data_IF_754659169997
#
_entry.id   IF_754659169997
#
_cell.length_a   1.000
_cell.length_b   1.000
_cell.length_c   1.000
_cell.angle_alpha   90.00
_cell.angle_beta   90.00
_cell.angle_gamma   90.00
#
_symmetry.space_group_name_H-M   'P 1'
#
loop_
_entity.id
_entity.type
_entity.pdbx_description
1 polymer ?
#
# COMPACT_ATOMS: atom_id res chain seq x y z
N UNK A 1 9.00 -8.46 15.18
CA UNK A 1 8.75 -7.30 14.46
C UNK A 1 8.08 -6.12 14.77
N UNK A 2 8.89 -4.96 14.79
CA UNK A 2 8.11 -3.94 15.68
C UNK A 2 6.76 -3.34 14.77
N UNK A 3 5.87 -2.60 15.07
CA UNK A 3 5.02 -2.11 14.58
C UNK A 3 5.80 -0.87 13.50
N UNK A 4 6.79 -0.05 13.46
CA UNK A 4 7.33 0.72 12.76
C UNK A 4 8.00 -0.62 11.58
N UNK A 5 8.74 -1.29 11.50
CA UNK A 5 8.71 -2.62 10.80
C UNK A 5 7.27 -3.03 9.32
N UNK A 6 6.19 -3.28 10.09
CA UNK A 6 5.70 -3.68 9.89
C UNK A 6 4.66 -2.26 8.66
N UNK A 7 5.22 -1.15 9.17
CA UNK A 7 4.42 0.44 8.26
C UNK A 7 5.44 0.20 7.29
N UNK A 8 6.28 0.20 7.41
CA UNK A 8 7.45 0.49 6.46
C UNK A 8 7.34 -0.86 5.22
N UNK A 9 6.95 -1.84 5.89
CA UNK A 9 6.78 -2.97 5.19
C UNK A 9 5.75 -2.91 3.96
N UNK A 10 4.24 -2.42 4.52
CA UNK A 10 3.62 -1.62 3.67
C UNK A 10 3.26 -0.78 3.07
N UNK A 11 3.93 0.35 3.23
CA UNK A 11 4.58 1.46 2.49
C UNK A 11 5.34 0.94 1.16
N UNK A 12 6.41 0.36 1.64
CA UNK A 12 7.23 -0.06 0.84
C UNK A 12 6.94 -1.12 -0.12
N UNK A 13 6.11 -2.47 0.36
CA UNK A 13 5.04 -2.82 -0.95
C UNK A 13 4.09 -2.42 -1.62
N UNK A 14 3.16 -1.30 -1.04
CA UNK A 14 2.53 -0.60 -1.52
C UNK A 14 2.55 0.19 -2.45
N UNK A 15 3.97 0.82 -2.24
CA UNK A 15 4.97 1.75 -3.35
C UNK A 15 5.27 0.86 -4.40
N UNK A 16 5.67 -0.24 -4.49
CA UNK A 16 6.44 -1.35 -5.44
C UNK A 16 4.80 -1.64 -6.38
N UNK A 17 4.08 -2.23 -5.75
CA UNK A 17 3.10 -2.50 -5.89
C UNK A 17 1.57 -1.70 -6.53
N UNK A 18 1.93 -0.82 -6.54
CA UNK A 18 0.87 0.57 -6.82
C UNK A 18 1.74 0.88 -8.40
N UNK A 19 3.40 0.99 -8.19
CA UNK A 19 3.66 1.49 -9.01
C UNK A 19 3.69 0.68 -10.61
N UNK A 20 3.97 -0.74 -10.37
CA UNK A 20 4.24 -1.03 -11.06
C UNK A 20 3.10 -2.06 -11.53
N UNK A 21 1.72 -1.78 -10.79
CA UNK A 21 0.06 -2.55 -11.33
C UNK A 21 -0.42 -0.86 -12.10
N UNK A 22 0.35 0.03 -11.72
CA UNK A 22 -0.05 1.05 -12.62
C UNK A 22 0.23 1.08 -14.11
N UNK A 23 1.50 0.79 -14.07
CA UNK A 23 2.37 0.34 -15.21
C UNK A 23 1.38 -0.84 -16.58
N UNK A 24 1.02 -1.69 -15.74
CA UNK A 24 0.81 -2.64 -16.48
C UNK A 24 -0.33 -2.32 -17.14
N UNK A 25 -1.62 -2.20 -15.88
CA UNK A 25 -2.67 -2.62 -15.64
C UNK A 25 -3.57 -0.92 -15.61
N UNK A 26 -2.87 -0.09 -15.76
CA UNK A 26 -3.49 1.57 -15.58
C UNK A 26 -4.38 1.54 -13.70
N UNK A 27 -5.24 2.32 -13.82
CA UNK A 27 -5.96 2.49 -11.73
C UNK A 27 -6.65 1.19 -11.57
N UNK A 28 -6.96 0.44 -12.05
CA UNK A 28 -7.37 -0.76 -11.62
C UNK A 28 -6.08 -1.65 -11.59
N UNK A 29 -5.23 -1.40 -12.28
CA UNK A 29 -3.79 -2.09 -11.78
C UNK A 29 -3.15 -1.59 -10.52
N UNK A 30 -3.05 -0.67 -10.70
CA UNK A 30 -2.86 0.57 -9.13
C UNK A 30 -3.05 0.10 -7.71
N UNK A 31 -4.51 0.01 -8.26
CA UNK A 31 -5.15 -0.37 -6.65
C UNK A 31 -4.75 -1.74 -6.45
N UNK A 32 -5.22 -2.77 -7.19
CA UNK A 32 -4.87 -4.35 -7.32
C UNK A 32 -3.59 -4.37 -6.70
N UNK A 33 -2.72 -3.97 -7.80
CA UNK A 33 -0.83 -3.99 -7.13
C UNK A 33 -0.85 -3.46 -5.89
N UNK A 34 -0.99 -2.60 -5.61
CA UNK A 34 -0.60 -1.54 -4.41
C UNK A 34 -0.92 -2.46 -3.15
N UNK A 35 -2.63 -2.97 -2.95
CA UNK A 35 -3.29 -3.90 -2.21
C UNK A 35 -2.37 -4.81 -1.75
N UNK A 36 -1.99 -6.00 -2.94
CA UNK A 36 -1.51 -6.99 -2.62
C UNK A 36 0.01 -6.64 -2.30
N UNK A 37 0.75 -5.91 -2.61
CA UNK A 37 1.82 -5.47 -2.25
C UNK A 37 1.88 -5.06 -0.92
N UNK A 38 1.01 -3.72 -0.49
CA UNK A 38 1.32 -3.84 1.09
C UNK A 38 0.97 -4.84 1.75
N UNK A 39 -0.47 -5.73 1.42
CA UNK A 39 -1.03 -6.73 2.39
C UNK A 39 0.70 -7.92 2.70
N UNK A 40 1.12 -8.31 1.62
CA UNK A 40 2.54 -9.07 1.87
C UNK A 40 3.35 -8.32 2.50
N UNK A 41 4.12 -6.94 2.04
CA UNK A 41 5.05 -6.25 2.62
C UNK A 41 4.65 -6.34 4.48
N UNK A 42 3.16 -5.40 4.67
CA UNK A 42 3.05 -5.96 6.45
C UNK A 42 3.24 -7.11 6.55
N UNK A 43 2.82 -8.49 6.09
CA UNK A 43 2.74 -9.70 6.42
C UNK A 43 3.85 -9.89 7.01
N UNK A 44 4.98 -9.65 5.66
CA UNK A 44 6.61 -10.35 5.91
C UNK A 44 7.23 -9.68 7.23
N UNK A 45 6.84 -8.59 7.02
CA UNK A 45 7.27 -7.93 8.41
C UNK A 45 6.86 -8.13 10.06
N UNK A 46 5.63 -8.85 9.92
CA UNK A 46 4.70 -9.81 11.15
C UNK A 46 3.86 -9.19 11.33
N UNK A 47 3.03 -8.61 10.64
CA UNK A 47 2.00 -8.01 11.10
C UNK A 47 0.81 -8.64 10.81
N UNK A 48 -0.21 -8.22 12.25
CA UNK A 48 -1.48 -9.13 11.99
C UNK A 48 -2.10 -9.33 10.89
N UNK A 49 -3.67 -10.05 10.73
CA UNK A 49 -4.50 -10.49 9.47
C UNK A 49 -4.91 -9.16 9.38
N UNK A 50 -5.34 -7.97 10.53
CA UNK A 50 -5.96 -7.18 10.74
C UNK A 50 -5.16 -5.79 10.40
N UNK A 51 -4.00 -5.97 10.26
CA UNK A 51 -2.80 -4.77 10.27
C UNK A 51 -2.69 -5.28 8.56
N UNK A 52 -2.62 -6.15 8.32
CA UNK A 52 -2.54 -6.83 6.61
C UNK A 52 -3.34 -6.44 6.04
N UNK A 53 -5.12 -6.56 6.40
CA UNK A 53 -6.04 -6.30 5.72
C UNK A 53 -6.24 -4.23 5.94
N UNK A 54 -5.87 -3.92 6.41
CA UNK A 54 -5.74 -2.47 6.89
C UNK A 54 -4.78 -1.76 5.65
N UNK A 55 -3.91 -1.99 5.63
CA UNK A 55 -2.70 -1.69 5.00
C UNK A 55 -3.16 -1.98 3.86
N UNK A 56 -3.59 -3.14 3.29
CA UNK A 56 -3.82 -3.70 1.61
C UNK A 56 -5.05 -2.50 1.38
N UNK A 57 -6.35 -2.01 1.97
CA UNK A 57 -6.80 -1.53 1.94
C UNK A 57 -7.00 -0.16 1.98
N UNK A 58 -6.13 0.51 2.44
CA UNK A 58 -5.61 1.90 1.79
C UNK A 58 -4.74 2.06 1.41
N UNK A 59 -3.40 1.01 0.89
CA UNK A 59 -2.52 0.59 -0.10
C UNK A 59 -3.37 0.67 -1.41
N UNK A 60 -4.48 0.22 -1.58
CA UNK A 60 -4.92 -0.04 -2.65
C UNK A 60 -5.73 1.53 -3.56
N UNK A 61 -6.35 2.03 -1.88
CA UNK A 61 -7.28 3.47 -2.11
C UNK A 61 -6.12 4.65 -2.53
N UNK A 62 -5.44 4.52 -1.41
CA UNK A 62 -3.89 5.63 -1.97
C UNK A 62 -3.99 5.63 -3.53
N UNK A 63 -3.19 4.50 -3.93
CA UNK A 63 -2.69 4.30 -5.05
C UNK A 63 -3.21 5.33 -6.14
N UNK A 64 -5.10 4.57 -6.18
CA UNK A 64 -5.48 4.91 -7.28
C UNK A 64 -5.96 6.72 -7.42
N UNK A 65 -5.84 7.48 -5.63
CA UNK A 65 -6.21 8.96 -5.44
C UNK A 65 -4.94 9.79 -5.87
N UNK A 66 -3.44 9.01 -5.80
CA UNK A 66 -2.51 9.45 -5.61
C UNK A 66 -2.04 9.40 -7.02
N UNK A 67 -2.72 8.62 -8.28
CA UNK A 67 -2.40 8.53 -9.73
C UNK A 67 -3.70 9.71 -9.77
N UNK A 68 -4.78 10.11 -9.26
CA UNK A 68 -5.53 10.70 -10.09
C UNK A 68 -4.79 12.17 -9.98
N UNK A 69 -4.67 12.34 -8.76
CA UNK A 69 -3.65 13.69 -7.98
C UNK A 69 -2.80 14.26 -8.71
N UNK A 70 -1.52 13.35 -8.83
CA UNK A 70 -0.33 13.55 -9.50
C UNK A 70 0.17 12.68 -10.52
N UNK A 71 -0.58 11.90 -11.15
CA UNK A 71 -0.49 10.90 -12.06
C UNK A 71 0.46 10.16 -12.45
N UNK A 72 0.19 9.20 -13.43
CA UNK A 72 1.25 7.88 -13.75
C UNK A 72 1.48 7.16 -12.83
N UNK A 73 2.45 6.40 -13.02
CA UNK A 73 3.25 5.70 -12.02
C UNK A 73 3.87 5.83 -10.95
N UNK A 74 4.16 7.24 -10.76
CA UNK A 74 4.53 7.79 -9.67
C UNK A 74 3.65 7.97 -8.81
N UNK A 75 2.75 8.82 -8.77
CA UNK A 75 1.48 9.31 -8.38
C UNK A 75 1.07 7.96 -7.70
N UNK A 76 0.47 6.64 -8.63
CA UNK A 76 0.42 4.88 -8.39
C UNK A 76 1.54 5.03 -7.09
N UNK A 77 2.41 5.16 -7.22
CA UNK A 77 3.20 4.58 -6.05
C UNK A 77 3.59 5.26 -4.88
N UNK A 78 3.48 6.72 -4.51
CA UNK A 78 3.32 7.44 -3.92
C UNK A 78 1.68 7.35 -2.83
N UNK A 79 0.97 6.68 -3.59
CA UNK A 79 -0.10 7.08 -2.99
C UNK A 79 -0.32 5.22 -2.41
N UNK A 80 0.35 4.92 -3.32
CA UNK A 80 0.10 3.40 -2.41
C UNK A 80 1.18 3.05 -1.42
N UNK A 81 2.40 3.94 -1.10
CA UNK A 81 2.83 3.99 0.14
C UNK A 81 2.61 4.68 0.67
N UNK A 82 2.12 5.95 1.03
CA UNK A 82 0.94 6.39 2.45
C UNK A 82 -0.06 6.09 2.79
N UNK A 83 -0.91 5.11 1.75
CA UNK A 83 -2.27 4.48 2.22
C UNK A 83 -1.62 3.15 2.93
N UNK A 84 -0.74 2.51 2.29
CA UNK A 84 -0.29 1.70 2.97
C UNK A 84 0.46 1.80 4.49
N UNK A 85 1.26 2.49 4.67
CA UNK A 85 1.76 2.92 5.49
C UNK A 85 0.81 3.32 6.69
N UNK A 86 -0.10 4.93 6.12
CA UNK A 86 -1.42 4.61 7.21
C UNK A 86 -2.11 3.70 7.61
N UNK A 87 -2.89 2.68 6.78
CA UNK A 87 -3.20 1.70 7.38
C UNK A 87 -2.93 0.85 7.99
N UNK A 88 -1.92 0.58 8.03
CA UNK A 88 -1.07 -0.53 9.27
C UNK A 88 -0.79 0.56 10.30
N UNK A 89 -0.73 1.81 10.31
CA UNK A 89 -0.73 3.27 11.97
C UNK A 89 -1.83 3.16 12.34
N UNK A 90 -3.11 2.63 11.57
CA UNK A 90 -4.57 2.98 12.04
C UNK A 90 -4.25 1.76 13.45
N UNK A 91 -4.53 0.54 12.20
CA UNK A 91 -4.68 -1.17 13.15
C UNK A 91 -3.92 -0.73 14.35
N UNK A 92 -2.76 -0.67 13.97
CA UNK A 92 -1.87 -0.44 15.64
C UNK A 92 -2.33 -0.31 16.53
N UNK A 93 -3.33 1.48 16.38
CA UNK A 93 -3.34 2.18 17.54
C UNK A 93 -4.47 1.38 18.30
N UNK A 94 -5.01 0.13 17.58
CA UNK A 94 -6.14 -0.22 18.53
C UNK A 94 -5.68 -1.18 19.23
#
# INVERSE_FOLDING_TARGET
>A
MSPSDQRIGAAAGGALGGGLGNHVGGGIGAGLGAAVGAGVGSNTQGGSKQTTTKSAIGAGIGSVVGKAIIGGDTGAAIGGAIGGGAGAAIEEKK
#
